data_IF_807947277807
#
_entry.id   IF_807947277807
#
_cell.length_a   1.000
_cell.length_b   1.000
_cell.length_c   1.000
_cell.angle_alpha   90.00
_cell.angle_beta   90.00
_cell.angle_gamma   90.00
#
_symmetry.space_group_name_H-M   'P 1'
#
loop_
_entity.id
_entity.type
_entity.pdbx_description
1 polymer ?
#
# COMPACT_ATOMS: atom_id res chain seq x y z
N UNK A 1 -13.94 5.44 8.08
CA UNK A 1 -15.66 4.92 7.59
C UNK A 1 -15.43 4.29 6.06
N UNK A 2 -16.16 3.41 5.78
CA UNK A 2 -17.14 2.72 4.59
C UNK A 2 -18.48 3.61 4.68
N UNK A 3 -18.98 4.45 3.53
CA UNK A 3 -20.23 4.91 2.87
C UNK A 3 -20.44 4.22 1.67
N UNK A 4 -21.32 3.14 1.69
CA UNK A 4 -22.39 3.38 0.17
C UNK A 4 -23.26 4.50 0.20
N UNK A 5 -23.27 4.39 -1.54
CA UNK A 5 -24.15 5.17 -1.77
C UNK A 5 -25.21 4.48 -2.95
N UNK A 6 -26.01 4.08 -2.92
CA UNK A 6 -26.93 2.99 -3.22
C UNK A 6 -26.18 1.67 -3.66
N UNK A 7 -26.41 1.00 -5.28
CA UNK A 7 -25.35 -0.02 -4.67
C UNK A 7 -24.47 0.35 -5.99
N UNK A 8 -24.81 1.50 -6.22
CA UNK A 8 -23.47 1.83 -6.98
C UNK A 8 -22.20 2.25 -6.78
N UNK A 9 -22.02 2.70 -5.53
CA UNK A 9 -20.77 3.62 -5.08
C UNK A 9 -20.13 3.22 -3.87
N UNK A 10 -19.18 2.79 -3.38
CA UNK A 10 -18.45 3.00 -1.74
C UNK A 10 -17.47 4.49 -1.72
N UNK A 11 -17.41 5.04 -0.78
CA UNK A 11 -16.67 6.02 -0.39
C UNK A 11 -15.65 5.77 1.30
N UNK A 12 -14.63 5.65 0.80
CA UNK A 12 -13.61 5.28 1.64
C UNK A 12 -13.13 6.77 2.37
N UNK A 13 -12.86 6.51 3.51
CA UNK A 13 -12.58 7.84 4.82
C UNK A 13 -11.32 7.62 5.55
N UNK A 14 -10.66 8.18 6.11
CA UNK A 14 -9.83 8.49 6.97
C UNK A 14 -9.24 10.15 7.42
N UNK A 15 -9.54 10.01 8.83
CA UNK A 15 -9.75 11.32 9.57
C UNK A 15 -11.17 12.22 9.74
N UNK A 16 -11.64 11.68 8.99
CA UNK A 16 -13.45 11.94 8.77
C UNK A 16 -13.50 12.67 7.54
N UNK A 17 -12.69 12.16 6.42
CA UNK A 17 -12.91 12.61 5.21
C UNK A 17 -13.06 11.43 4.47
N UNK A 18 -13.84 11.84 2.86
CA UNK A 18 -13.42 10.67 2.06
C UNK A 18 -12.55 11.06 0.83
N UNK A 19 -11.52 10.05 0.84
CA UNK A 19 -10.52 10.39 -0.03
C UNK A 19 -10.75 9.74 -1.35
N UNK A 20 -11.00 8.26 -1.10
CA UNK A 20 -10.97 7.42 -2.34
C UNK A 20 -13.34 7.13 -2.71
N UNK A 21 -13.34 6.89 -3.88
CA UNK A 21 -14.85 6.63 -4.35
C UNK A 21 -14.96 6.11 -5.55
N UNK A 22 -14.85 4.38 -4.74
CA UNK A 22 -15.07 3.35 -6.15
C UNK A 22 -16.25 3.53 -6.45
N UNK A 23 -16.74 3.19 -8.06
CA UNK A 23 -18.16 3.32 -8.28
C UNK A 23 -18.14 2.45 -9.81
N UNK A 24 -19.38 1.96 -9.99
CA UNK A 24 -19.72 1.40 -11.19
C UNK A 24 -20.21 1.90 -12.28
N UNK A 25 -20.37 3.35 -12.48
CA UNK A 25 -20.49 4.46 -13.09
C UNK A 25 -20.27 4.06 -14.97
N UNK A 26 -19.39 3.55 -15.19
CA UNK A 26 -19.20 2.58 -16.79
C UNK A 26 -19.59 1.55 -16.78
N UNK A 27 -20.38 1.06 -15.93
CA UNK A 27 -21.16 -0.25 -16.11
C UNK A 27 -20.54 -1.17 -14.96
N UNK A 28 -21.34 -2.40 -14.64
CA UNK A 28 -20.52 -3.36 -13.83
C UNK A 28 -19.58 -4.42 -14.59
N UNK A 29 -19.03 -4.85 -14.23
CA UNK A 29 -17.83 -6.01 -14.69
C UNK A 29 -17.44 -5.64 -16.65
N UNK A 30 -17.22 -4.11 -16.20
CA UNK A 30 -16.43 -3.62 -17.29
C UNK A 30 -14.46 -4.15 -17.46
N UNK A 31 -14.53 -4.05 -18.79
CA UNK A 31 -13.11 -4.48 -18.23
C UNK A 31 -12.23 -3.00 -18.34
N UNK A 32 -10.83 -3.36 -17.59
CA UNK A 32 -9.49 -2.28 -16.96
C UNK A 32 -9.59 -1.90 -18.80
N UNK A 33 -9.21 -0.55 -18.04
CA UNK A 33 -8.76 0.28 -19.55
C UNK A 33 -7.54 0.10 -19.85
N UNK A 34 -7.22 0.28 -21.17
CA UNK A 34 -6.31 -0.57 -22.06
C UNK A 34 -4.75 0.33 -21.07
N UNK A 35 -4.04 -0.64 -21.38
CA UNK A 35 -2.71 -0.15 -20.80
C UNK A 35 -1.89 1.19 -21.62
N UNK A 36 -2.37 1.65 -22.69
CA UNK A 36 -1.85 2.61 -23.41
C UNK A 36 -2.88 3.64 -23.06
N UNK A 37 -3.99 3.70 -22.62
CA UNK A 37 -5.01 4.53 -22.05
C UNK A 37 -4.29 5.76 -21.21
N UNK A 38 -4.78 6.85 -21.57
CA UNK A 38 -5.00 8.06 -20.12
C UNK A 38 -5.37 7.44 -19.13
N UNK A 39 -4.91 6.57 -18.17
CA UNK A 39 -5.62 6.11 -16.85
C UNK A 39 -4.81 6.24 -16.02
N UNK A 40 -5.16 5.82 -14.33
CA UNK A 40 -4.60 6.03 -13.05
C UNK A 40 -3.32 4.73 -13.10
N UNK A 41 -1.95 5.70 -13.02
CA UNK A 41 -0.50 4.72 -13.57
C UNK A 41 -0.56 4.10 -11.92
N UNK A 42 -0.75 4.74 -10.66
CA UNK A 42 -0.93 3.92 -9.66
C UNK A 42 -1.40 5.51 -8.43
N UNK A 43 -1.70 4.61 -7.35
CA UNK A 43 -2.20 4.72 -6.63
C UNK A 43 -1.45 4.72 -5.08
N UNK A 44 -0.37 5.82 -4.00
CA UNK A 44 -0.21 5.12 -2.81
C UNK A 44 -0.24 5.48 -2.03
N UNK A 45 -0.70 4.56 -0.56
CA UNK A 45 -1.09 5.26 0.90
C UNK A 45 0.15 4.64 1.54
N UNK A 46 -0.02 6.02 2.18
CA UNK A 46 1.75 6.56 3.25
C UNK A 46 0.87 5.70 4.63
N UNK A 47 1.53 4.93 5.10
CA UNK A 47 1.36 4.46 6.40
C UNK A 47 1.78 5.50 7.87
N UNK A 48 1.22 6.10 8.57
CA UNK A 48 1.77 6.49 9.94
C UNK A 48 2.94 5.94 10.76
N UNK A 49 3.04 4.70 10.69
CA UNK A 49 3.98 3.79 11.29
C UNK A 49 4.26 2.66 10.16
N UNK A 50 5.64 2.11 10.64
CA UNK A 50 5.84 0.46 9.56
C UNK A 50 5.22 -0.34 10.36
N UNK A 51 4.57 -0.29 11.51
CA UNK A 51 3.49 -1.32 12.39
C UNK A 51 2.28 -1.39 11.59
N UNK A 52 2.13 -0.45 10.82
CA UNK A 52 0.75 -0.08 10.34
C UNK A 52 0.94 -0.68 8.76
N UNK A 53 1.86 -0.77 8.20
CA UNK A 53 2.27 -1.14 6.88
C UNK A 53 2.39 -2.90 7.29
N UNK A 54 3.07 -3.27 8.26
CA UNK A 54 2.96 -4.74 8.78
C UNK A 54 1.54 -5.05 8.99
N UNK A 55 0.73 -4.70 9.62
CA UNK A 55 -1.12 -4.67 9.81
C UNK A 55 -1.55 -4.80 8.40
N UNK A 56 -1.34 -4.10 6.94
CA UNK A 56 -1.78 -3.77 5.93
C UNK A 56 -1.72 -5.57 5.35
N UNK A 57 0.28 -5.72 5.49
CA UNK A 57 0.57 -7.12 4.76
C UNK A 57 -0.14 -8.32 5.16
N UNK A 58 -0.04 -8.54 6.57
CA UNK A 58 -0.63 -9.63 7.16
C UNK A 58 -2.11 -9.45 6.54
N UNK A 59 -3.34 -8.43 6.52
CA UNK A 59 -4.18 -8.65 6.04
C UNK A 59 -4.63 -8.90 4.55
N UNK A 60 -3.31 -8.80 3.81
CA UNK A 60 -3.04 -8.82 2.40
C UNK A 60 -2.94 -10.63 2.16
N UNK A 61 -2.19 -11.01 2.99
CA UNK A 61 -1.89 -12.28 3.40
C UNK A 61 -2.97 -13.20 3.70
N UNK A 62 -3.66 -12.77 4.84
CA UNK A 62 -4.66 -13.83 4.91
C UNK A 62 -5.64 -13.83 4.26
N UNK A 63 -6.00 -13.35 3.54
CA UNK A 63 -6.88 -12.56 2.04
C UNK A 63 -6.45 -13.34 1.00
N UNK A 64 -5.43 -13.96 0.92
CA UNK A 64 -5.00 -14.87 -0.34
C UNK A 64 -4.51 -13.94 -1.03
N UNK A 65 -4.89 -12.45 -1.07
CA UNK A 65 -4.22 -11.39 -2.08
C UNK A 65 -3.07 -11.47 -2.93
N UNK A 66 -2.87 -11.36 -4.42
CA UNK A 66 -1.67 -11.34 -4.82
C UNK A 66 -0.62 -9.70 -4.63
N UNK A 67 0.33 -10.28 -4.53
CA UNK A 67 1.37 -9.47 -4.18
C UNK A 67 2.03 -8.87 -5.83
N UNK A 68 2.00 -7.85 -6.02
CA UNK A 68 2.88 -8.14 -7.64
C UNK A 68 4.07 -7.51 -7.17
N UNK A 69 4.72 -7.22 -5.94
CA UNK A 69 5.78 -6.83 -5.36
C UNK A 69 6.29 -5.94 -4.23
N UNK A 70 7.49 -6.13 -3.67
CA UNK A 70 8.10 -4.76 -2.59
C UNK A 70 9.43 -4.62 -3.27
N UNK A 71 9.48 -3.36 -2.25
CA UNK A 71 10.75 -2.87 -2.60
C UNK A 71 11.46 -2.06 -0.96
N UNK A 72 12.71 -2.15 -0.92
CA UNK A 72 13.32 -1.66 0.16
C UNK A 72 13.30 -0.37 0.61
N UNK A 73 12.53 0.52 -0.62
CA UNK A 73 12.10 1.82 0.42
C UNK A 73 10.27 1.43 1.08
N UNK A 74 10.27 0.33 2.03
CA UNK A 74 9.64 -0.16 2.58
C UNK A 74 7.99 0.08 1.72
N UNK A 75 7.95 -0.24 1.17
CA UNK A 75 6.41 -0.31 0.16
C UNK A 75 6.22 -1.75 -0.27
N UNK A 76 4.76 -1.94 -0.45
CA UNK A 76 4.14 -3.14 -1.20
C UNK A 76 3.23 -3.06 -2.34
N UNK A 77 3.24 -3.55 -3.14
CA UNK A 77 2.82 -3.62 -4.28
C UNK A 77 1.70 -4.19 -4.75
N UNK A 78 0.52 -4.06 -5.08
CA UNK A 78 -0.80 -5.21 -5.64
C UNK A 78 -1.58 -4.02 -6.76
N UNK A 79 -2.68 -4.88 -7.35
CA UNK A 79 -3.19 -4.26 -8.40
C UNK A 79 -4.76 -4.30 -7.45
N UNK A 80 -5.24 -3.35 -7.62
CA UNK A 80 -6.73 -3.42 -7.64
C UNK A 80 -7.73 -4.37 -8.41
N UNK A 81 -8.86 -4.73 -8.43
CA UNK A 81 -9.92 -5.35 -9.50
C UNK A 81 -9.82 -4.71 -10.62
N UNK A 82 -9.48 -3.52 -10.86
CA UNK A 82 -9.44 -2.71 -12.44
C UNK A 82 -8.10 -3.09 -12.39
N UNK A 83 -6.68 -3.45 -12.10
CA UNK A 83 -5.51 -3.66 -12.75
C UNK A 83 -4.89 -2.26 -12.08
N UNK A 84 -5.62 -1.00 -11.28
CA UNK A 84 -4.63 0.01 -11.16
C UNK A 84 -3.57 -0.64 -10.08
N UNK A 85 -2.14 0.14 -10.07
CA UNK A 85 -1.43 -0.19 -9.09
C UNK A 85 -1.84 0.23 -7.91
N UNK A 86 -2.07 -0.51 -7.14
CA UNK A 86 -1.69 -0.01 -5.44
C UNK A 86 -0.59 -0.12 -4.63
N UNK A 87 0.12 0.60 -4.07
CA UNK A 87 1.36 0.95 -3.06
C UNK A 87 0.72 1.27 -1.77
N UNK A 88 0.97 0.41 -0.71
CA UNK A 88 1.22 0.21 0.27
C UNK A 88 2.92 1.02 0.76
N UNK A 89 3.25 2.27 1.61
CA UNK A 89 4.13 2.29 1.79
C UNK A 89 4.59 2.59 3.34
N UNK A 90 5.24 2.86 4.34
CA UNK A 90 5.72 3.57 5.22
C UNK A 90 7.06 4.23 4.60
N UNK A 91 7.32 5.60 5.05
CA UNK A 91 8.21 6.26 4.97
C UNK A 91 9.66 5.95 5.93
N UNK A 92 10.49 5.99 6.05
CA UNK A 92 11.69 5.69 6.54
C UNK A 92 11.90 6.85 7.09
N UNK A 93 12.07 6.97 8.38
CA UNK A 93 12.68 8.59 8.75
C UNK A 93 14.24 9.17 8.27
N UNK A 94 14.24 9.90 7.56
CA UNK A 94 15.28 10.40 7.23
C UNK A 94 16.79 10.26 8.18
N UNK A 95 16.77 9.92 9.19
CA UNK A 95 17.89 9.69 9.68
C UNK A 95 18.29 8.42 9.65
N UNK A 96 17.26 7.78 9.26
CA UNK A 96 17.83 5.66 9.25
C UNK A 96 18.09 6.03 8.04
N UNK A 97 18.40 6.48 6.97
CA UNK A 97 18.42 6.43 5.72
C UNK A 97 20.13 5.99 5.57
N UNK A 98 20.79 5.31 4.70
CA UNK A 98 21.92 5.10 4.60
C UNK A 98 22.70 6.02 3.74
N UNK A 99 24.15 6.28 3.95
CA UNK A 99 24.62 6.88 2.97
C UNK A 99 25.98 6.37 2.59
N UNK A 100 26.47 6.44 1.51
CA UNK A 100 27.79 6.27 1.32
C UNK A 100 29.05 6.66 1.08
N UNK A 101 29.75 6.11 1.07
CA UNK A 101 30.91 6.52 1.68
C UNK A 101 31.68 7.85 0.88
N UNK A 102 30.66 8.56 -0.11
CA UNK A 102 30.77 10.12 -0.48
C UNK A 102 29.81 11.05 -0.26
N UNK A 103 28.82 10.41 0.49
CA UNK A 103 27.97 11.19 1.19
C UNK A 103 26.84 11.00 0.44
N UNK A 104 26.88 10.78 -0.44
CA UNK A 104 25.64 10.41 -1.66
C UNK A 104 24.17 9.59 -0.75
N UNK A 105 23.21 9.17 -1.10
CA UNK A 105 22.08 8.25 -0.74
C UNK A 105 22.62 6.91 -1.65
N UNK A 106 22.40 6.01 -0.20
CA UNK A 106 22.90 4.71 -0.43
C UNK A 106 22.01 3.90 -1.19
N UNK A 107 21.58 3.97 -2.39
CA UNK A 107 20.47 3.36 -2.91
C UNK A 107 21.00 2.13 -3.52
N UNK A 108 20.63 0.83 -2.64
CA UNK A 108 20.67 -0.69 -2.93
C UNK A 108 19.31 -0.56 -3.22
N UNK A 109 19.08 -2.21 -4.08
CA UNK A 109 18.00 -2.18 -4.35
C UNK A 109 17.84 -3.82 -3.86
N UNK A 110 17.32 -3.76 -2.58
CA UNK A 110 17.65 -5.12 -1.70
C UNK A 110 16.23 -5.25 -1.76
N UNK A 111 15.65 -6.57 -1.43
CA UNK A 111 14.37 -6.74 -1.40
C UNK A 111 13.77 -6.79 -0.29
N UNK A 112 12.79 -6.04 0.34
CA UNK A 112 11.64 -6.19 1.73
C UNK A 112 12.15 -7.58 1.91
N UNK A 113 12.65 -6.73 3.73
CA UNK A 113 12.55 -8.20 4.51
C UNK A 113 10.92 -8.36 5.14
N UNK A 114 10.12 -9.41 4.27
CA UNK A 114 8.89 -9.10 4.75
C UNK A 114 8.61 -9.82 6.26
N UNK A 115 9.45 -11.15 6.28
CA UNK A 115 9.47 -11.66 7.91
C UNK A 115 9.62 -10.46 8.86
N UNK A 116 10.81 -9.56 8.46
CA UNK A 116 11.50 -8.97 9.85
C UNK A 116 9.68 -7.81 9.55
N UNK A 117 9.35 -7.02 8.58
CA UNK A 117 7.89 -6.17 8.50
C UNK A 117 6.73 -7.03 9.38
N UNK A 118 6.59 -8.31 9.37
CA UNK A 118 5.95 -9.01 9.95
C UNK A 118 6.16 -9.60 11.49
N UNK A 119 7.36 -9.37 12.03
CA UNK A 119 7.37 -9.38 13.23
C UNK A 119 7.31 -8.21 13.88
N UNK A 120 7.01 -6.96 13.45
CA UNK A 120 7.21 -5.77 14.30
C UNK A 120 5.43 -5.75 14.49
N UNK A 121 5.03 -6.96 14.87
CA UNK A 121 3.50 -6.83 14.88
C UNK A 121 3.65 -7.71 16.40
N UNK A 122 4.59 -8.51 16.36
CA UNK A 122 5.20 -9.14 17.64
C UNK A 122 5.82 -8.46 18.59
N UNK A 123 6.11 -7.77 18.58
CA UNK A 123 7.03 -6.63 19.38
C UNK A 123 6.69 -5.76 20.49
N UNK A 124 4.83 -5.94 20.70
CA UNK A 124 4.50 -5.33 21.66
C UNK A 124 4.07 -5.86 22.61
N UNK A 125 3.63 -7.31 22.44
CA UNK A 125 3.77 -8.40 23.77
C UNK A 125 4.89 -8.14 24.76
N UNK A 126 5.73 -7.77 24.73
CA UNK A 126 6.69 -7.66 26.17
C UNK A 126 7.15 -6.14 27.06
N UNK A 127 5.52 -5.27 27.07
CA UNK A 127 6.17 -4.36 27.58
C UNK A 127 4.91 -4.04 28.59
N UNK A 128 4.42 -4.65 29.46
CA UNK A 128 3.41 -4.34 30.62
C UNK A 128 4.78 -5.34 32.10
#
# INVERSE_FOLDING_TARGET
MMQWYGEDAVFLSAGGYYHIGLNTWAGRNVPSAPRESASLFHLAILYPERRELARALRMVLDAEYPLDGASDSEALYLRDPDDNCVEFYWERPREAWTYGEEGNLAMAMQPLDLRGLLADLDGAARGE
#
